data_IF_005733348314
#
_entry.id   IF_005733348314
#
_cell.length_a   1.000
_cell.length_b   1.000
_cell.length_c   1.000
_cell.angle_alpha   90.00
_cell.angle_beta   90.00
_cell.angle_gamma   90.00
#
_symmetry.space_group_name_H-M   'P 1'
#
loop_
_entity.id
_entity.type
_entity.pdbx_description
1 polymer ?
#
# COMPACT_ATOMS: atom_id res chain seq x y z
N UNK A 1 -10.22 -9.68 -16.82
CA UNK A 1 -9.07 -8.47 -16.34
C UNK A 1 -8.99 -7.96 -15.59
N UNK A 2 -8.04 -7.65 -14.79
CA UNK A 2 -7.87 -6.65 -13.44
C UNK A 2 -7.88 -5.37 -13.67
N UNK A 3 -8.46 -4.67 -13.36
CA UNK A 3 -8.50 -3.12 -13.07
C UNK A 3 -7.13 -2.81 -11.83
N UNK A 4 -6.86 -1.61 -12.25
CA UNK A 4 -5.67 -1.03 -11.22
C UNK A 4 -5.86 0.75 -11.05
N UNK A 5 -6.44 0.88 -10.37
CA UNK A 5 -6.73 2.17 -9.92
C UNK A 5 -5.18 2.67 -9.34
N UNK A 6 -4.92 3.45 -9.92
CA UNK A 6 -3.21 4.23 -9.60
C UNK A 6 -3.17 5.71 -9.93
N UNK A 7 -1.94 6.01 -10.00
CA UNK A 7 -2.15 7.06 -10.34
C UNK A 7 -1.52 8.60 -8.71
N UNK A 8 -1.18 7.51 -7.39
CA UNK A 8 -1.36 7.80 -6.04
C UNK A 8 -0.73 7.27 -5.30
N UNK A 9 0.85 7.18 -5.72
CA UNK A 9 1.64 7.78 -7.15
C UNK A 9 1.54 7.20 -8.10
N UNK A 10 2.07 7.54 -8.84
CA UNK A 10 2.18 7.01 -10.56
C UNK A 10 3.64 6.09 -10.18
N UNK A 11 4.26 6.25 -9.65
CA UNK A 11 5.52 5.63 -9.50
C UNK A 11 5.08 4.37 -8.79
N UNK A 12 4.71 4.08 -7.94
CA UNK A 12 3.98 3.10 -6.94
C UNK A 12 3.07 2.26 -7.52
N UNK A 13 2.24 3.17 -8.55
CA UNK A 13 1.34 2.12 -9.32
C UNK A 13 1.80 1.41 -10.18
N UNK A 14 2.84 2.31 -11.09
CA UNK A 14 3.75 1.63 -12.08
C UNK A 14 4.74 0.23 -11.34
N UNK A 15 5.21 0.36 -10.12
CA UNK A 15 5.96 -0.52 -9.77
C UNK A 15 4.68 -1.91 -9.00
N UNK A 16 3.91 -1.29 -9.24
CA UNK A 16 2.34 -2.83 -8.75
C UNK A 16 2.67 -3.87 -9.94
N UNK A 17 2.44 -2.47 -10.93
CA UNK A 17 2.87 -3.35 -12.50
C UNK A 17 3.47 -4.51 -12.22
N UNK A 18 5.08 -3.64 -11.94
CA UNK A 18 6.05 -4.62 -12.09
C UNK A 18 6.20 -5.86 -11.31
N UNK A 19 5.75 -5.88 -9.99
CA UNK A 19 5.39 -6.95 -9.32
C UNK A 19 4.51 -7.91 -9.47
N UNK A 20 3.27 -7.18 -9.60
CA UNK A 20 1.99 -8.12 -10.80
C UNK A 20 2.67 -9.16 -11.56
N UNK A 21 3.83 -8.51 -12.48
CA UNK A 21 4.70 -9.00 -13.22
C UNK A 21 5.35 -10.28 -12.80
N UNK A 22 6.29 -9.81 -11.64
CA UNK A 22 7.38 -10.68 -11.33
C UNK A 22 7.18 -12.02 -10.05
N UNK A 23 5.79 -11.68 -9.35
CA UNK A 23 5.53 -12.32 -8.84
C UNK A 23 4.73 -13.53 -9.01
N UNK A 24 3.96 -13.64 -10.08
CA UNK A 24 3.09 -13.80 -11.21
C UNK A 24 3.36 -15.61 -11.97
N UNK A 25 3.59 -16.37 -11.52
CA UNK A 25 4.15 -17.67 -11.96
C UNK A 25 3.79 -17.89 -13.31
N UNK A 26 4.88 -17.35 -14.16
CA UNK A 26 4.15 -17.53 -15.59
C UNK A 26 5.60 -18.14 -15.95
N UNK A 27 5.55 -18.67 -17.47
CA UNK A 27 6.43 -19.14 -18.55
C UNK A 27 6.42 -18.46 -19.47
N UNK A 28 5.74 -17.92 -20.09
CA UNK A 28 4.83 -17.07 -21.35
C UNK A 28 4.08 -15.92 -21.38
N UNK A 29 4.39 -15.10 -22.17
CA UNK A 29 3.50 -13.14 -21.76
C UNK A 29 2.10 -14.16 -21.88
N UNK A 30 1.30 -14.93 -22.54
CA UNK A 30 -0.25 -15.14 -22.15
C UNK A 30 -0.15 -15.88 -21.10
N UNK A 31 0.46 -16.46 -20.10
CA UNK A 31 0.53 -16.86 -18.69
C UNK A 31 -0.30 -15.66 -17.62
N UNK A 32 0.42 -14.17 -18.18
CA UNK A 32 0.37 -13.18 -17.25
C UNK A 32 -1.57 -13.04 -17.29
N UNK A 33 -1.30 -11.63 -16.32
CA UNK A 33 -2.67 -11.67 -16.11
C UNK A 33 -2.82 -10.21 -16.98
N UNK A 34 -4.37 -10.83 -17.87
CA UNK A 34 -4.84 -9.48 -18.30
C UNK A 34 -5.16 -8.02 -17.70
N UNK A 35 -4.20 -7.10 -17.37
CA UNK A 35 -4.44 -5.80 -16.62
C UNK A 35 -4.47 -4.33 -17.31
N UNK A 36 -5.31 -3.55 -16.90
CA UNK A 36 -5.30 -2.21 -17.03
C UNK A 36 -5.00 -1.27 -16.10
N UNK A 37 -4.26 -0.68 -16.41
CA UNK A 37 -3.82 0.97 -15.19
C UNK A 37 -4.55 2.10 -15.51
N UNK A 38 -5.62 2.26 -14.56
CA UNK A 38 -5.72 3.72 -14.90
C UNK A 38 -4.66 4.47 -13.67
N UNK A 39 -4.07 5.54 -14.32
CA UNK A 39 -3.21 6.19 -13.57
C UNK A 39 -3.47 7.94 -13.61
N UNK A 40 -4.63 8.46 -12.74
CA UNK A 40 -4.73 9.56 -12.86
C UNK A 40 -3.95 10.03 -11.54
N UNK A 41 -2.51 11.17 -11.92
CA UNK A 41 -2.08 11.69 -10.71
C UNK A 41 -2.99 13.18 -10.24
N UNK A 42 -4.19 13.45 -11.20
CA UNK A 42 -5.11 14.58 -10.59
C UNK A 42 -5.88 14.69 -9.54
N UNK A 43 -6.22 12.96 -9.27
CA UNK A 43 -6.49 12.63 -7.97
C UNK A 43 -6.54 13.47 -6.51
N UNK A 44 -6.66 14.09 -6.37
CA UNK A 44 -6.41 14.93 -5.06
C UNK A 44 -5.58 14.30 -3.88
N UNK A 45 -4.87 15.13 -3.09
CA UNK A 45 -3.93 14.18 -2.39
C UNK A 45 -4.91 13.50 -0.84
N UNK A 46 -4.98 12.65 -0.96
CA UNK A 46 -5.88 11.86 0.15
C UNK A 46 -5.47 12.33 1.60
N UNK A 47 -4.01 12.43 2.18
CA UNK A 47 -3.80 12.94 3.09
C UNK A 47 -4.48 14.32 3.89
N UNK A 48 -4.38 15.20 2.72
CA UNK A 48 -4.68 16.80 2.54
C UNK A 48 -6.28 16.60 2.34
N UNK A 49 -7.04 15.56 1.85
CA UNK A 49 -8.49 15.75 1.92
C UNK A 49 -9.08 15.09 3.52
N UNK A 50 -8.21 14.13 3.77
CA UNK A 50 -8.59 14.00 4.74
C UNK A 50 -8.51 14.81 5.93
N UNK A 51 -7.41 15.66 6.61
CA UNK A 51 -7.31 16.87 7.20
C UNK A 51 -8.10 18.01 7.25
N UNK A 52 -7.99 18.26 6.02
CA UNK A 52 -8.52 19.89 5.71
C UNK A 52 -9.87 19.90 5.02
N UNK A 53 -10.95 18.80 4.67
CA UNK A 53 -12.27 18.54 3.95
C UNK A 53 -11.92 19.13 2.68
N UNK A 54 -11.00 20.20 2.00
CA UNK A 54 -10.65 20.27 0.81
C UNK A 54 -10.06 19.09 -0.37
N UNK A 55 -10.62 19.62 -1.35
CA UNK A 55 -9.96 18.52 -2.20
C UNK A 55 -10.29 17.09 -1.85
N UNK A 56 -11.65 16.78 -2.26
CA UNK A 56 -12.29 15.49 -1.69
C UNK A 56 -11.73 14.72 -2.95
N UNK A 57 -11.08 13.45 -2.89
CA UNK A 57 -9.96 11.81 -3.68
C UNK A 57 -11.29 11.51 -3.89
N UNK A 58 -12.42 11.51 -3.50
CA UNK A 58 -13.60 10.39 -3.93
C UNK A 58 -14.28 10.77 -5.13
N UNK A 59 -14.28 12.04 -5.86
CA UNK A 59 -15.35 12.17 -7.31
C UNK A 59 -14.03 11.43 -8.10
N UNK A 60 -12.90 12.02 -8.20
CA UNK A 60 -11.94 11.35 -8.50
C UNK A 60 -11.43 9.39 -8.68
N UNK A 61 -11.63 8.93 -7.72
CA UNK A 61 -11.72 7.71 -7.55
C UNK A 61 -12.40 6.99 -8.33
N UNK A 62 -14.32 7.37 -7.84
CA UNK A 62 -15.25 7.01 -8.62
C UNK A 62 -15.16 7.00 -10.10
N UNK A 63 -15.18 8.05 -10.24
CA UNK A 63 -14.40 8.37 -12.26
C UNK A 63 -13.51 7.33 -12.53
N UNK A 64 -12.82 7.00 -11.58
CA UNK A 64 -11.74 6.16 -12.62
C UNK A 64 -11.87 4.69 -12.55
N UNK A 65 -12.86 4.21 -10.94
CA UNK A 65 -13.34 2.57 -10.95
C UNK A 65 -14.19 2.90 -12.27
N UNK A 66 -15.22 3.48 -12.34
CA UNK A 66 -16.57 3.45 -13.64
C UNK A 66 -15.51 3.27 -15.39
N UNK A 67 -14.30 4.24 -15.00
CA UNK A 67 -13.45 3.86 -16.38
C UNK A 67 -13.21 2.47 -16.32
N UNK A 68 -12.53 1.87 -15.55
CA UNK A 68 -12.07 0.41 -15.68
C UNK A 68 -13.46 -0.56 -15.51
N UNK A 69 -14.76 -0.28 -15.08
CA UNK A 69 -15.62 -0.85 -15.02
C UNK A 69 -16.14 -0.95 -16.85
N UNK A 70 -16.22 0.57 -17.34
CA UNK A 70 -16.40 0.47 -18.50
C UNK A 70 -15.24 -0.66 -19.65
N UNK A 71 -14.13 -0.91 -18.87
CA UNK A 71 -12.88 -1.24 -19.70
C UNK A 71 -13.63 -2.69 -19.33
N UNK A 72 -14.58 -3.26 -18.73
CA UNK A 72 -14.63 -4.61 -18.48
C UNK A 72 -13.46 -5.37 -17.64
N UNK A 73 -13.05 -4.55 -16.53
CA UNK A 73 -12.23 -4.76 -15.29
C UNK A 73 -13.89 -5.88 -14.71
N UNK A 74 -13.27 -7.04 -13.80
CA UNK A 74 -13.49 -8.05 -13.42
C UNK A 74 -13.45 -7.82 -11.79
N UNK A 75 -12.13 -7.03 -11.40
CA UNK A 75 -11.99 -7.08 -10.20
C UNK A 75 -11.52 -5.42 -10.54
N UNK A 76 -10.67 -4.98 -9.21
CA UNK A 76 -10.16 -3.30 -9.28
C UNK A 76 -8.66 -4.19 -8.21
N UNK A 77 -7.58 -3.19 -7.78
CA UNK A 77 -7.07 -3.12 -6.85
C UNK A 77 -6.44 -1.56 -7.12
N UNK A 78 -6.51 -1.32 -5.90
CA UNK A 78 -5.76 0.31 -5.84
C UNK A 78 -4.25 0.11 -5.13
N UNK A 79 -3.84 0.27 -5.54
CA UNK A 79 -2.10 0.45 -5.11
C UNK A 79 -1.96 1.80 -4.29
N UNK A 80 -2.81 2.54 -3.46
CA UNK A 80 -2.43 3.16 -2.55
C UNK A 80 -3.59 2.96 -1.07
N UNK A 81 -2.69 2.77 -0.30
CA UNK A 81 -3.10 2.73 1.38
C UNK A 81 -4.49 3.41 1.64
N UNK A 82 -3.97 4.88 1.64
CA UNK A 82 -4.25 6.03 1.78
C UNK A 82 -5.87 5.91 1.46
N UNK A 83 -5.86 5.44 0.02
CA UNK A 83 -7.54 5.76 -0.52
C UNK A 83 -8.23 4.34 0.12
N UNK A 84 -7.97 3.72 0.77
CA UNK A 84 -8.88 2.78 1.63
C UNK A 84 -9.89 3.39 2.55
N UNK A 85 -8.92 4.54 2.97
CA UNK A 85 -10.01 5.33 3.50
C UNK A 85 -11.79 6.09 3.09
N UNK A 86 -11.77 5.03 1.61
CA UNK A 86 -12.86 5.68 1.48
C UNK A 86 -13.48 4.36 0.35
N UNK A 87 -13.06 3.35 1.00
CA UNK A 87 -13.69 1.81 0.45
C UNK A 87 -14.67 1.62 0.06
N UNK A 88 -15.99 1.81 1.67
CA UNK A 88 -17.05 1.36 1.47
C UNK A 88 -18.01 2.44 -0.30
N UNK A 89 -17.64 3.36 -0.12
CA UNK A 89 -17.91 4.44 -1.06
C UNK A 89 -17.56 3.47 -2.61
N UNK A 90 -16.09 3.49 -2.63
CA UNK A 90 -15.80 2.70 -3.91
C UNK A 90 -16.02 1.51 -3.88
N UNK A 91 -16.43 0.32 -2.95
CA UNK A 91 -16.99 -0.63 -3.10
C UNK A 91 -18.59 -0.68 -3.66
N UNK A 92 -18.85 0.61 -2.69
CA UNK A 92 -20.54 0.64 -3.79
C UNK A 92 -20.80 0.83 -4.92
N UNK A 93 -19.70 0.82 -6.01
CA UNK A 93 -20.03 1.07 -7.42
C UNK A 93 -20.15 -0.39 -8.05
N UNK A 94 -19.92 -1.46 -7.07
CA UNK A 94 -20.32 -2.90 -7.73
C UNK A 94 -19.44 -3.72 -8.09
N UNK A 95 -18.57 -3.42 -8.67
CA UNK A 95 -16.94 -4.09 -9.04
C UNK A 95 -16.05 -4.54 -7.75
N UNK A 96 -16.20 -5.94 -7.50
CA UNK A 96 -15.27 -6.30 -6.55
C UNK A 96 -13.96 -5.66 -6.33
N UNK A 97 -13.06 -4.82 -5.42
CA UNK A 97 -12.12 -4.13 -4.62
C UNK A 97 -11.18 -5.20 -3.83
N UNK A 98 -10.21 -5.86 -3.73
CA UNK A 98 -9.57 -6.02 -3.26
C UNK A 98 -8.06 -5.34 -2.19
N UNK A 99 -8.99 -5.53 -0.93
CA UNK A 99 -8.80 -4.48 -0.20
C UNK A 99 -7.48 -4.30 0.57
N UNK A 100 -6.05 -3.59 0.38
CA UNK A 100 -4.85 -3.57 0.37
C UNK A 100 -4.95 -4.33 1.91
N UNK A 101 -5.27 -3.79 2.90
CA UNK A 101 -4.89 -4.52 4.21
C UNK A 101 -5.01 -5.69 4.93
N UNK A 102 -6.20 -6.16 3.77
CA UNK A 102 -6.85 -7.43 3.88
C UNK A 102 -5.61 -8.66 3.43
N UNK A 103 -5.28 -8.07 2.25
CA UNK A 103 -4.33 -9.21 1.57
C UNK A 103 -2.89 -8.96 2.40
N UNK A 104 -2.43 -7.58 3.13
CA UNK A 104 -1.23 -7.27 3.54
C UNK A 104 -1.45 -8.32 5.06
N UNK A 105 -2.44 -8.02 5.80
CA UNK A 105 -2.87 -9.20 6.79
C UNK A 105 -2.38 -10.50 6.68
N UNK A 106 -3.14 -10.78 5.35
CA UNK A 106 -2.97 -12.36 5.01
C UNK A 106 -1.05 -12.93 4.57
N UNK A 107 -1.05 -11.65 4.30
CA UNK A 107 0.70 -11.91 3.90
C UNK A 107 1.48 -12.19 5.35
N UNK A 108 1.26 -11.33 6.63
CA UNK A 108 1.52 -11.00 7.63
C UNK A 108 1.37 -12.07 8.75
N UNK A 109 0.23 -13.06 8.04
CA UNK A 109 0.08 -14.14 9.52
C UNK A 109 1.55 -15.20 9.16
N UNK A 110 1.90 -15.43 7.46
CA UNK A 110 2.94 -16.22 7.62
C UNK A 110 4.36 -15.92 7.99
N UNK A 111 4.88 -14.55 8.47
CA UNK A 111 5.63 -13.76 8.83
C UNK A 111 6.03 -13.82 10.16
N UNK A 112 4.59 -13.20 10.93
CA UNK A 112 4.07 -13.09 12.15
C UNK A 112 3.05 -13.71 12.77
N UNK A 113 2.64 -14.52 13.09
CA UNK A 113 1.87 -15.36 13.51
C UNK A 113 0.59 -15.15 14.59
N UNK A 114 1.47 -13.79 15.37
CA UNK A 114 0.96 -13.26 16.42
C UNK A 114 2.07 -12.42 17.06
N UNK A 115 1.90 -11.15 17.81
CA UNK A 115 2.78 -10.75 18.86
C UNK A 115 2.79 -8.99 18.13
N UNK A 116 3.79 -8.42 18.14
CA UNK A 116 3.87 -6.54 18.24
C UNK A 116 4.02 -6.62 16.46
N UNK A 117 3.17 -5.55 15.88
CA UNK A 117 3.60 -5.61 14.54
C UNK A 117 3.72 -3.95 14.39
N UNK A 118 5.15 -3.59 14.14
CA UNK A 118 5.00 -2.06 13.79
C UNK A 118 4.81 -1.54 12.13
N UNK A 119 3.56 -0.75 12.40
CA UNK A 119 3.21 -0.21 10.91
C UNK A 119 3.79 1.10 11.02
N UNK A 120 4.33 1.13 9.36
CA UNK A 120 4.74 2.44 8.64
C UNK A 120 3.54 2.90 7.81
N UNK A 121 2.83 3.95 7.59
CA UNK A 121 2.11 4.93 6.71
C UNK A 121 2.33 5.77 6.47
N UNK A 122 1.74 6.35 5.99
CA UNK A 122 0.68 7.86 6.01
C UNK A 122 0.58 8.20 7.18
N UNK A 123 0.52 9.61 7.65
CA UNK A 123 0.04 10.15 8.43
C UNK A 123 -1.48 9.77 8.92
N UNK A 124 -2.48 10.29 7.92
CA UNK A 124 -4.03 9.78 7.29
C UNK A 124 -4.12 8.55 7.61
N UNK A 125 -3.45 7.32 6.77
CA UNK A 125 -3.80 6.38 7.25
C UNK A 125 -3.75 5.57 8.77
N UNK A 126 -2.62 6.06 9.76
CA UNK A 126 -2.25 6.07 10.91
C UNK A 126 -3.42 6.40 11.63
N UNK A 127 -4.26 7.73 11.28
CA UNK A 127 -5.32 8.93 11.55
C UNK A 127 -6.89 7.59 11.71
N UNK A 128 -6.34 7.05 10.19
CA UNK A 128 -7.78 6.58 10.12
C UNK A 128 -7.64 5.05 10.96
N UNK A 129 -7.00 4.86 11.69
CA UNK A 129 -6.57 3.19 11.96
C UNK A 129 -6.88 2.33 10.39
N UNK A 130 -6.69 2.23 9.53
CA UNK A 130 -6.78 1.09 8.65
C UNK A 130 -6.17 0.18 9.10
N UNK A 131 -4.91 0.23 9.45
CA UNK A 131 -4.52 -1.09 9.53
C UNK A 131 -4.75 -1.62 11.37
N UNK A 132 -4.71 -0.55 12.54
CA UNK A 132 -4.57 -1.05 13.67
C UNK A 132 -6.03 -1.88 13.88
N UNK A 133 -6.93 -1.07 13.27
CA UNK A 133 -8.26 -1.61 13.49
C UNK A 133 -8.36 -3.27 13.08
N UNK A 134 -8.07 -3.61 11.97
CA UNK A 134 -8.34 -4.66 11.14
C UNK A 134 -7.16 -5.65 11.92
N UNK A 135 -5.57 -5.17 12.54
CA UNK A 135 -4.96 -6.05 12.74
C UNK A 135 -4.65 -6.77 14.44
N UNK A 136 -5.43 -5.41 15.51
CA UNK A 136 -5.66 -5.77 16.27
C UNK A 136 -7.16 -6.80 16.71
N UNK A 137 -7.94 -6.95 15.68
CA UNK A 137 -9.06 -7.86 15.81
C UNK A 137 -8.83 -8.65 15.15
N UNK A 138 -7.33 -9.23 14.55
CA UNK A 138 -7.03 -10.41 14.24
C UNK A 138 -5.78 -11.00 15.43
N UNK A 139 -6.04 -10.34 15.83
CA UNK A 139 -4.79 -10.32 17.55
C UNK A 139 -3.66 -9.98 17.82
N UNK A 140 -3.35 -8.87 16.40
CA UNK A 140 -1.97 -8.26 16.87
C UNK A 140 -2.06 -7.08 17.62
N UNK A 141 -1.23 -6.96 18.23
CA UNK A 141 -0.48 -5.47 19.05
C UNK A 141 0.15 -4.56 17.96
N UNK A 142 -0.71 -3.45 17.42
CA UNK A 142 0.00 -2.19 16.66
C UNK A 142 0.61 -1.55 17.70
N UNK A 143 2.20 -1.25 16.84
CA UNK A 143 2.51 -0.15 17.01
C UNK A 143 3.21 0.77 15.95
N UNK A 144 3.47 2.07 16.19
CA UNK A 144 3.38 3.31 15.01
C UNK A 144 4.49 4.05 15.45
N UNK A 145 5.67 4.92 14.73
CA UNK A 145 6.49 5.71 14.38
C UNK A 145 5.52 6.74 15.38
N UNK A 146 6.39 7.69 16.24
CA UNK A 146 5.52 8.52 17.18
C UNK A 146 4.87 10.10 15.97
N UNK A 147 4.42 11.03 16.35
CA UNK A 147 4.25 12.17 15.58
C UNK A 147 5.39 13.11 15.58
N UNK A 148 6.24 12.77 15.98
CA UNK A 148 7.72 13.30 16.24
C UNK A 148 8.31 12.79 14.89
N UNK A 149 8.95 11.14 15.02
CA UNK A 149 9.08 10.48 13.91
C UNK A 149 8.60 10.94 12.38
N UNK A 150 6.88 10.42 12.58
CA UNK A 150 6.23 11.12 11.55
C UNK A 150 6.88 12.40 10.93
N UNK A 151 7.13 13.38 11.31
CA UNK A 151 7.51 14.52 10.79
C UNK A 151 8.66 14.77 10.20
N UNK A 152 9.48 13.99 10.57
CA UNK A 152 10.42 14.32 10.97
C UNK A 152 11.91 13.56 9.82
N UNK A 153 11.02 11.63 9.67
CA UNK A 153 11.44 10.52 9.09
C UNK A 153 10.17 10.07 7.78
N UNK A 154 9.25 9.83 8.38
CA UNK A 154 8.37 9.18 7.57
C UNK A 154 7.47 10.05 6.49
N UNK A 155 7.13 10.90 6.43
CA UNK A 155 6.56 11.89 5.76
C UNK A 155 7.45 12.76 4.88
N UNK A 156 8.81 13.05 4.55
CA UNK A 156 9.41 13.31 4.20
C UNK A 156 10.35 12.78 3.23
N UNK A 157 10.44 11.41 3.80
CA UNK A 157 11.06 10.20 3.26
C UNK A 157 9.81 9.75 2.04
N UNK A 158 8.47 9.49 2.17
CA UNK A 158 7.43 9.20 1.40
C UNK A 158 7.22 10.66 0.62
N UNK A 159 7.55 11.94 0.73
CA UNK A 159 7.66 12.91 -0.34
C UNK A 159 8.66 12.89 -1.58
N UNK A 160 9.88 12.45 -0.67
CA UNK A 160 10.97 12.33 -1.33
C UNK A 160 10.93 11.05 -2.95
N UNK A 161 10.28 9.94 -2.17
CA UNK A 161 9.82 9.07 -3.41
C UNK A 161 9.10 9.60 -4.28
N UNK A 162 7.58 10.11 -3.90
CA UNK A 162 6.71 10.92 -4.81
C UNK A 162 7.23 12.08 -5.76
N UNK A 163 8.33 12.33 -5.55
CA UNK A 163 9.37 13.71 -5.83
C UNK A 163 10.28 12.98 -6.94
N UNK A 164 10.40 11.84 -6.87
CA UNK A 164 11.49 10.56 -7.89
C UNK A 164 12.99 11.17 -7.24
N UNK A 165 12.94 11.23 -5.99
CA UNK A 165 14.75 11.29 -5.00
C UNK A 165 14.19 10.24 -4.28
N UNK A 166 13.75 8.56 -4.72
CA UNK A 166 13.93 7.17 -4.10
C UNK A 166 15.08 7.32 -3.19
N UNK A 167 16.55 7.56 -3.54
CA UNK A 167 17.84 7.21 -3.20
C UNK A 167 17.56 7.92 -1.36
N UNK A 168 16.81 9.06 -1.51
CA UNK A 168 17.09 10.09 -0.36
C UNK A 168 16.23 9.60 1.13
N UNK A 169 15.54 8.23 0.49
CA UNK A 169 14.23 7.78 1.22
C UNK A 169 14.85 6.58 2.18
N UNK A 170 15.69 6.18 1.54
CA UNK A 170 16.13 4.86 2.72
C UNK A 170 16.57 5.06 4.07
N UNK A 171 17.45 6.04 4.48
CA UNK A 171 18.20 5.80 5.68
C UNK A 171 16.83 6.53 6.43
N UNK A 172 16.16 7.54 6.23
CA UNK A 172 15.25 7.74 7.60
C UNK A 172 14.50 6.58 7.50
N UNK A 173 13.49 5.31 6.36
CA UNK A 173 12.59 4.90 7.02
C UNK A 173 13.25 3.72 7.29
N UNK A 174 14.68 3.26 7.51
CA UNK A 174 15.93 2.23 7.80
C UNK A 174 15.96 2.33 9.11
N UNK A 175 15.62 4.02 9.32
CA UNK A 175 16.09 4.01 11.16
C UNK A 175 14.84 4.08 11.66
N UNK A 176 13.57 4.26 11.03
CA UNK A 176 12.31 4.03 11.72
C UNK A 176 11.99 2.29 11.93
N UNK A 177 12.39 1.65 10.61
CA UNK A 177 12.31 -0.01 10.99
C UNK A 177 12.92 -0.69 11.73
N UNK A 178 14.38 -0.06 12.45
CA UNK A 178 14.94 -0.10 13.68
C UNK A 178 14.45 0.00 15.01
N UNK A 179 13.91 1.49 14.85
CA UNK A 179 12.87 2.01 15.92
C UNK A 179 11.73 0.62 16.60
N UNK A 180 10.96 0.76 15.33
CA UNK A 180 9.97 -0.50 15.37
C UNK A 180 10.51 -1.84 15.89
N UNK A 181 11.79 -2.31 15.51
CA UNK A 181 11.84 -3.39 16.00
C UNK A 181 12.71 -3.67 17.89
N UNK A 182 13.58 -1.98 17.55
CA UNK A 182 14.27 -2.53 19.24
C UNK A 182 12.66 -2.04 19.97
N UNK A 183 11.82 -1.45 19.46
CA UNK A 183 10.70 -1.23 20.68
C UNK A 183 9.35 -2.56 20.63
N UNK A 184 10.28 -3.48 20.30
CA UNK A 184 9.25 -4.92 20.02
C UNK A 184 8.32 -5.59 18.82
N UNK A 185 8.78 -4.51 18.02
CA UNK A 185 7.75 -5.29 16.50
C UNK A 185 8.74 -6.47 16.39
N UNK A 186 7.69 -7.73 16.06
CA UNK A 186 8.38 -8.75 15.64
C UNK A 186 8.41 -8.75 14.24
N UNK A 187 7.63 -7.92 13.00
CA UNK A 187 7.47 -7.65 12.04
C UNK A 187 7.26 -5.71 11.89
N UNK A 188 7.55 -5.73 10.39
CA UNK A 188 7.11 -4.22 10.44
C UNK A 188 6.42 -4.34 8.89
N UNK A 189 4.94 -3.82 8.62
CA UNK A 189 4.37 -3.80 7.83
C UNK A 189 4.58 -2.10 7.13
N UNK A 190 4.87 -2.09 5.78
CA UNK A 190 5.19 -1.37 5.25
C UNK A 190 3.77 -0.80 4.47
N UNK A 191 3.25 0.05 5.20
CA UNK A 191 1.36 0.55 4.56
C UNK A 191 1.26 1.24 4.10
N UNK A 192 2.24 2.18 2.94
CA UNK A 192 2.09 3.23 2.36
C UNK A 192 3.14 2.94 1.36
N UNK A 193 2.55 3.13 -0.18
CA UNK A 193 2.98 2.38 -1.21
C UNK A 193 4.13 3.23 -1.60
N UNK A 194 4.48 3.71 -1.51
CA UNK A 194 5.99 4.75 -1.85
C UNK A 194 7.18 4.27 -0.47
N UNK A 195 6.63 3.59 0.62
CA UNK A 195 7.88 3.08 1.25
C UNK A 195 8.47 1.85 1.05
N UNK A 196 7.74 0.92 0.58
CA UNK A 196 8.86 -0.43 -0.10
C UNK A 196 9.83 0.27 -1.24
N UNK A 197 10.00 1.03 -2.09
CA UNK A 197 10.54 1.82 -2.64
C UNK A 197 12.09 2.56 -2.43
N UNK A 198 11.36 3.24 -1.09
CA UNK A 198 12.65 3.96 -0.60
C UNK A 198 13.40 2.80 0.09
N UNK A 199 12.83 1.69 0.64
CA UNK A 199 13.28 1.03 1.56
C UNK A 199 14.30 -0.28 0.77
N UNK A 200 13.83 -0.29 -0.62
CA UNK A 200 14.05 -1.04 -1.59
C UNK A 200 15.56 -0.56 -1.92
N UNK A 201 15.69 0.83 -2.12
CA UNK A 201 17.12 1.40 -2.48
C UNK A 201 18.08 1.45 -1.53
N UNK A 202 18.11 1.03 -0.49
CA UNK A 202 19.46 0.46 -0.05
C UNK A 202 19.30 -0.99 0.68
N UNK A 203 20.13 -1.28 1.70
CA UNK A 203 20.49 -3.43 1.87
C UNK A 203 19.44 -3.31 3.27
N UNK A 204 17.96 -3.27 2.44
CA UNK A 204 16.77 -3.68 3.26
C UNK A 204 16.55 -5.01 3.78
N UNK A 205 17.68 -5.87 3.91
CA UNK A 205 17.66 -7.27 4.09
C UNK A 205 18.43 -7.90 5.54
N UNK A 206 19.15 -6.05 5.59
CA UNK A 206 20.15 -6.23 7.04
C UNK A 206 19.17 -5.70 8.27
N UNK A 207 18.36 -5.66 8.07
CA UNK A 207 17.02 -4.87 8.70
C UNK A 207 16.93 -5.55 10.71
N UNK A 208 17.13 -6.47 10.07
CA UNK A 208 17.26 -7.68 11.62
C UNK A 208 15.55 -7.88 11.92
N UNK A 209 14.64 -7.31 10.91
CA UNK A 209 13.39 -7.78 11.45
C UNK A 209 12.58 -7.73 9.89
N UNK A 210 11.47 -9.20 9.95
CA UNK A 210 10.76 -9.09 8.67
C UNK A 210 9.82 -7.95 8.33
N UNK A 211 9.70 -7.32 7.00
CA UNK A 211 9.10 -6.05 6.60
C UNK A 211 8.06 -6.82 5.55
N UNK A 212 6.59 -6.42 5.65
CA UNK A 212 5.87 -6.80 5.14
C UNK A 212 5.10 -5.53 3.75
N UNK A 213 5.52 -5.89 2.61
CA UNK A 213 5.03 -4.78 1.47
C UNK A 213 3.98 -5.16 1.45
N UNK A 214 3.12 -3.92 1.44
CA UNK A 214 1.77 -4.03 0.95
C UNK A 214 1.55 -3.99 -0.61
N UNK A 215 2.42 -3.45 -1.62
CA UNK A 215 2.13 -3.87 -2.87
C UNK A 215 2.70 -4.80 -3.26
N UNK A 216 3.36 -6.02 -2.59
CA UNK A 216 3.62 -7.39 -2.93
C UNK A 216 2.41 -8.21 -2.44
N UNK A 217 2.00 -7.79 -1.47
CA UNK A 217 1.16 -8.41 -0.47
C UNK A 217 -0.82 -7.96 -1.73
N UNK A 218 -0.67 -7.05 -2.21
CA UNK A 218 -2.03 -6.92 -3.02
C UNK A 218 -1.73 -7.38 -4.36
N UNK A 219 -0.71 -7.54 -4.98
CA UNK A 219 -0.43 -8.35 -6.11
C UNK A 219 -0.39 -9.63 -6.24
N UNK A 220 -0.09 -10.34 -4.98
CA UNK A 220 -0.36 -11.99 -4.40
C UNK A 220 -2.28 -11.81 -4.45
N UNK A 221 -2.64 -10.66 -3.88
CA UNK A 221 -4.06 -10.98 -3.50
C UNK A 221 -4.72 -11.06 -5.51
N UNK A 222 -4.23 -9.95 -6.22
CA UNK A 222 -4.71 -10.32 -7.74
C UNK A 222 -4.47 -11.52 -8.37
N UNK A 223 -3.13 -12.38 -7.83
CA UNK A 223 -2.64 -13.53 -8.74
C UNK A 223 -3.79 -14.21 -8.34
N UNK A 224 -3.79 -14.57 -6.99
CA UNK A 224 -4.94 -15.55 -6.40
C UNK A 224 -6.44 -15.02 -6.92
N UNK A 225 -6.55 -14.65 -6.94
CA UNK A 225 -8.35 -13.71 -7.87
C UNK A 225 -8.27 -13.91 -9.00
N UNK A 226 -7.48 -13.73 -9.99
CA UNK A 226 -7.18 -14.30 -11.19
C UNK A 226 -7.14 -15.92 -11.56
N UNK A 227 -6.99 -16.50 -10.72
CA UNK A 227 -6.46 -18.23 -10.29
C UNK A 227 -7.66 -18.83 -9.95
N UNK A 228 -8.93 -17.97 -9.49
CA UNK A 228 -9.65 -19.04 -8.98
C UNK A 228 -9.19 -19.60 -7.61
#
# INVERSE_FOLDING_TARGET
MLGVLGGMGPLASAHFMTRLTLLNPASRDQDHIPAVLWSDPRIPDRTLGRRTGADDPLPGLLRGIRGLQQAGCGAIVIPCNTAHGWFDEMQAEGTPILHIVDATAKDLVDVLPNGTVGIMATAATLAMRLYQDRLEQLGWHCIAPTDEQMRSHVSPAIAAVKGNRVAEAYAPLAEMVLDLRDRGAGAVVLGCTEIPLGIQAGPWDTLGVPVVDSIDALARAAIRWARG
#
